data_IF_654042197004
#
_entry.id   IF_654042197004
#
_cell.length_a   1.000
_cell.length_b   1.000
_cell.length_c   1.000
_cell.angle_alpha   90.00
_cell.angle_beta   90.00
_cell.angle_gamma   90.00
#
_symmetry.space_group_name_H-M   'P 1'
#
loop_
_entity.id
_entity.type
_entity.pdbx_description
1 polymer ?
#
# COMPACT_ATOMS: atom_id res chain seq x y z
N UNK A 1 29.61 11.51 22.24
CA UNK A 1 30.40 11.08 20.75
C UNK A 1 30.39 9.92 20.87
N UNK A 2 30.25 8.64 21.14
CA UNK A 2 30.16 7.26 20.65
C UNK A 2 28.60 7.08 20.79
N UNK A 3 28.08 7.22 21.66
CA UNK A 3 26.48 6.85 21.98
C UNK A 3 25.73 7.77 21.30
N UNK A 4 26.16 8.96 20.84
CA UNK A 4 25.41 9.91 19.71
C UNK A 4 25.50 9.57 18.19
N UNK A 5 26.95 8.83 17.97
CA UNK A 5 27.05 8.27 16.81
C UNK A 5 26.24 7.32 16.28
N UNK A 6 26.11 6.24 17.62
CA UNK A 6 25.50 4.73 17.52
C UNK A 6 23.86 4.95 16.97
N UNK A 7 22.96 6.31 17.70
CA UNK A 7 22.09 7.22 17.84
C UNK A 7 21.87 6.97 16.27
N UNK A 8 22.30 8.13 15.73
CA UNK A 8 22.42 8.83 14.60
C UNK A 8 22.40 7.43 13.58
N UNK A 9 23.02 6.54 13.60
CA UNK A 9 22.93 5.13 12.35
C UNK A 9 21.95 4.17 13.06
N UNK A 10 21.66 4.55 13.71
CA UNK A 10 20.57 3.12 14.15
C UNK A 10 19.13 4.06 13.82
N UNK A 11 19.10 5.56 14.25
CA UNK A 11 18.10 6.55 13.17
C UNK A 11 17.60 5.93 11.73
N UNK A 12 18.98 6.50 11.27
CA UNK A 12 19.33 5.71 9.79
C UNK A 12 18.96 4.56 9.40
N UNK A 13 19.47 3.30 9.69
CA UNK A 13 18.78 2.09 9.39
C UNK A 13 17.42 1.93 9.97
N UNK A 14 17.06 2.29 11.14
CA UNK A 14 15.40 2.31 11.05
C UNK A 14 14.35 2.91 9.80
N UNK A 15 14.87 4.14 9.53
CA UNK A 15 14.37 4.67 8.55
C UNK A 15 14.40 4.44 7.46
N UNK A 16 15.62 3.74 6.80
CA UNK A 16 15.75 2.51 5.81
C UNK A 16 14.98 1.45 5.80
N UNK A 17 14.81 0.71 7.02
CA UNK A 17 13.99 -0.15 7.62
C UNK A 17 12.91 -0.22 6.75
N UNK A 18 12.12 0.54 7.71
CA UNK A 18 10.78 1.18 7.50
C UNK A 18 10.38 1.55 6.21
N UNK A 19 11.02 2.23 5.27
CA UNK A 19 11.07 2.70 4.12
C UNK A 19 10.63 1.26 3.43
N UNK A 20 11.71 0.29 3.49
CA UNK A 20 11.72 -1.10 2.45
C UNK A 20 10.68 -1.69 2.92
N UNK A 21 9.83 -1.78 4.21
CA UNK A 21 8.91 -2.57 4.85
C UNK A 21 7.72 -1.84 4.17
N UNK A 22 7.70 -0.83 4.06
CA UNK A 22 6.40 0.35 3.62
C UNK A 22 6.42 0.15 2.06
N UNK A 23 7.68 0.14 1.53
CA UNK A 23 7.52 -0.15 -0.24
C UNK A 23 6.90 -1.54 -0.06
N UNK A 24 7.49 -2.61 0.25
CA UNK A 24 7.18 -4.22 0.11
C UNK A 24 5.85 -4.22 0.56
N UNK A 25 5.14 -3.97 1.86
CA UNK A 25 4.09 -3.83 2.13
C UNK A 25 2.69 -2.78 0.91
N UNK A 26 3.31 -1.89 0.62
CA UNK A 26 2.52 -1.16 -0.69
C UNK A 26 2.47 -2.23 -1.66
N UNK A 27 3.81 -2.57 -2.33
CA UNK A 27 3.67 -3.27 -3.66
C UNK A 27 2.85 -4.57 -2.94
N UNK A 28 2.97 -5.43 -2.22
CA UNK A 28 2.56 -6.46 -2.12
C UNK A 28 0.89 -6.56 -2.17
N UNK A 29 0.51 -5.15 -1.22
CA UNK A 29 -1.10 -5.01 -0.84
C UNK A 29 -1.31 -3.96 -2.19
N UNK A 30 -0.72 -3.44 -3.35
CA UNK A 30 -1.24 -2.90 -4.46
C UNK A 30 -1.36 -4.14 -5.45
N UNK A 31 -0.05 -4.57 -5.52
CA UNK A 31 -0.01 -6.00 -6.97
C UNK A 31 -0.63 -7.27 -6.20
N UNK A 32 -0.68 -7.28 -5.53
CA UNK A 32 -1.73 -8.64 -5.04
C UNK A 32 -3.20 -8.40 -4.69
N UNK A 33 -3.59 -7.53 -4.65
CA UNK A 33 -4.51 -7.06 -4.74
C UNK A 33 -5.25 -7.20 -5.98
N UNK A 34 -4.28 -6.50 -6.78
CA UNK A 34 -4.85 -6.27 -8.45
C UNK A 34 -4.34 -7.59 -9.25
N UNK A 35 -3.69 -8.30 -8.52
CA UNK A 35 -3.83 -9.88 -9.19
C UNK A 35 -4.69 -10.32 -8.87
N UNK A 36 -5.46 -10.48 -7.50
CA UNK A 36 -6.63 -11.60 -7.08
C UNK A 36 -7.63 -10.51 -7.81
N UNK A 37 -7.61 -9.46 -8.08
CA UNK A 37 -8.64 -8.66 -8.53
C UNK A 37 -9.09 -9.36 -10.26
N UNK A 38 -7.52 -9.38 -10.78
CA UNK A 38 -7.78 -9.55 -12.50
C UNK A 38 -7.55 -10.72 -12.58
N UNK A 39 -7.31 -12.12 -11.80
CA UNK A 39 -7.23 -13.08 -11.99
C UNK A 39 -8.20 -14.03 -12.07
N UNK A 40 -9.63 -13.37 -12.10
CA UNK A 40 -10.48 -14.20 -12.38
C UNK A 40 -10.52 -13.87 -13.99
N UNK A 41 -10.41 -12.77 -14.65
CA UNK A 41 -10.61 -12.44 -15.73
C UNK A 41 -9.91 -13.03 -16.89
N UNK A 42 -8.76 -13.31 -16.52
CA UNK A 42 -7.09 -13.92 -16.94
C UNK A 42 -7.30 -15.32 -17.20
N UNK A 43 -8.00 -16.03 -16.47
CA UNK A 43 -8.40 -17.61 -16.28
C UNK A 43 -6.80 -18.11 -16.10
N UNK A 44 -6.38 -19.21 -17.30
CA UNK A 44 -5.12 -19.86 -17.00
C UNK A 44 -3.57 -18.87 -17.70
N UNK A 45 -4.32 -17.52 -17.72
CA UNK A 45 -3.19 -16.37 -18.46
C UNK A 45 -2.69 -15.71 -17.07
N UNK A 46 -1.08 -15.31 -16.48
CA UNK A 46 -1.51 -14.14 -15.86
C UNK A 46 -1.22 -12.49 -16.22
N UNK A 47 -2.16 -12.14 -15.27
CA UNK A 47 -2.17 -10.97 -16.11
C UNK A 47 -0.84 -9.82 -15.40
N UNK A 48 -0.59 -9.04 -16.09
CA UNK A 48 -0.03 -7.84 -16.63
C UNK A 48 0.82 -7.45 -15.41
N UNK A 49 1.63 -7.38 -15.07
CA UNK A 49 2.55 -6.44 -13.32
C UNK A 49 1.82 -5.01 -13.33
N UNK A 50 2.30 -4.27 -14.59
CA UNK A 50 1.36 -2.72 -14.26
C UNK A 50 0.04 -2.60 -14.00
N UNK A 51 -0.90 -3.97 -15.11
CA UNK A 51 -2.15 -3.75 -15.29
C UNK A 51 -2.77 -4.06 -13.15
N UNK A 52 -2.10 -5.21 -13.02
CA UNK A 52 -1.72 -5.90 -11.49
C UNK A 52 -1.61 -4.31 -10.38
N UNK A 53 -0.59 -3.71 -10.65
CA UNK A 53 -0.20 -2.36 -10.05
C UNK A 53 -1.69 -1.16 -10.02
N UNK A 54 -2.14 -1.13 -11.59
CA UNK A 54 -2.97 -0.25 -11.53
C UNK A 54 -4.05 -0.52 -11.03
N UNK A 55 -4.64 -2.12 -10.95
CA UNK A 55 -5.91 -2.44 -10.66
C UNK A 55 -6.18 -2.04 -8.77
N UNK A 56 -5.33 -2.44 -8.44
CA UNK A 56 -4.47 -2.14 -7.07
C UNK A 56 -4.85 -0.84 -6.69
N UNK A 57 -4.15 -0.12 -6.82
CA UNK A 57 -4.14 1.37 -6.56
C UNK A 57 -5.37 1.77 -7.08
N UNK A 58 -6.27 1.64 -7.71
CA UNK A 58 -7.37 2.25 -8.34
C UNK A 58 -8.62 1.57 -7.13
N UNK A 59 -8.35 0.48 -6.46
CA UNK A 59 -9.14 -0.39 -5.33
C UNK A 59 -9.04 0.58 -4.19
N UNK A 60 -8.03 0.15 -3.82
CA UNK A 60 -7.32 1.05 -2.71
C UNK A 60 -8.23 2.24 -2.24
N UNK A 61 -8.10 2.90 -3.31
CA UNK A 61 -8.30 4.78 -3.82
C UNK A 61 -9.75 4.53 -3.67
N UNK A 62 -10.32 3.48 -4.34
CA UNK A 62 -11.77 3.34 -4.26
C UNK A 62 -12.59 3.08 -2.86
N UNK A 63 -11.92 2.57 -1.98
CA UNK A 63 -11.95 1.74 -1.58
C UNK A 63 -11.89 3.03 0.12
N UNK A 64 -10.86 4.12 0.21
CA UNK A 64 -10.25 4.71 1.15
C UNK A 64 -11.85 6.48 0.86
N UNK A 65 -11.80 6.34 -0.43
CA UNK A 65 -12.85 7.41 -1.10
C UNK A 65 -14.27 6.30 -0.33
N UNK A 66 -14.82 5.28 -0.65
CA UNK A 66 -15.63 5.03 0.19
C UNK A 66 -15.90 5.07 1.48
N UNK A 67 -14.58 4.73 2.09
CA UNK A 67 -14.71 4.91 3.85
C UNK A 67 -14.90 6.07 4.26
N UNK A 68 -14.25 7.53 3.72
CA UNK A 68 -14.46 8.61 4.06
C UNK A 68 -15.99 9.28 3.54
N UNK A 69 -16.34 8.54 2.65
CA UNK A 69 -18.08 8.85 2.39
C UNK A 69 -18.88 8.22 3.62
N UNK A 70 -18.35 7.23 3.99
CA UNK A 70 -19.40 6.57 4.69
C UNK A 70 -18.69 7.20 6.56
N UNK A 71 -17.76 7.77 6.49
CA UNK A 71 -17.66 8.40 7.66
C UNK A 71 -18.21 9.82 7.48
N UNK A 72 -18.27 10.42 7.02
CA UNK A 72 -19.03 12.02 6.89
C UNK A 72 -20.60 11.51 6.81
N UNK A 73 -20.69 10.25 6.54
CA UNK A 73 -22.66 9.78 6.05
C UNK A 73 -22.63 9.72 7.29
N UNK A 74 -22.05 8.84 8.44
CA UNK A 74 -22.30 9.06 9.91
C UNK A 74 -21.87 9.62 11.09
N UNK A 75 -20.87 10.68 10.25
CA UNK A 75 -20.71 12.18 11.03
C UNK A 75 -21.13 13.16 10.37
N UNK A 76 -22.42 13.43 9.93
CA UNK A 76 -21.91 14.78 9.49
C UNK A 76 -21.52 16.03 9.41
N UNK A 77 -21.01 16.95 9.04
CA UNK A 77 -20.62 18.46 9.87
C UNK A 77 -21.99 19.19 10.20
N UNK A 78 -21.86 19.28 11.41
CA UNK A 78 -22.56 20.27 12.43
C UNK A 78 -22.69 21.57 12.31
#
# INVERSE_FOLDING_TARGET
MALDAIGDVLGGALRLLGRLLFEGVVELLLHGTGWVLLKPFYGKKEPGEALCMLVGLAAWTAFAAAAFFAYRYLHPPG
#
